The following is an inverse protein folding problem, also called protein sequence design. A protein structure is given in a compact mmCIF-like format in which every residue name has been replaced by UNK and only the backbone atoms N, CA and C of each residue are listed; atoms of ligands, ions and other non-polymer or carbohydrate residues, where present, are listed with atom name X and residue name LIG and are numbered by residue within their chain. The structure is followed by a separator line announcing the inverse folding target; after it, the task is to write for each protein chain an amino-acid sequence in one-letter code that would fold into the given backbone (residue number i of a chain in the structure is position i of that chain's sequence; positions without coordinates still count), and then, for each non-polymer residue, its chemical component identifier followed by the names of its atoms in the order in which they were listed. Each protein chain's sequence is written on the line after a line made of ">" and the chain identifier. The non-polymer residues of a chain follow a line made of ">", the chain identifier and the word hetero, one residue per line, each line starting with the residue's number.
data_IF_012937235456
#
_entry.id   IF_012937235456
#
_cell.length_a   1.000
_cell.length_b   1.000
_cell.length_c   1.000
_cell.angle_alpha   90.00
_cell.angle_beta   90.00
_cell.angle_gamma   90.00
#
_symmetry.space_group_name_H-M   'P 1'
#
loop_
_entity.id
_entity.type
_entity.pdbx_description
1 polymer ?
#
# COMPACT_ATOMS: atom_id res chain seq x y z
N UNK A 1 3.87 -2.58 13.76
CA UNK A 1 3.11 -1.28 13.16
C UNK A 1 1.65 -1.58 12.08
N UNK A 2 0.58 -1.96 12.06
CA UNK A 2 0.30 -1.83 10.53
C UNK A 2 0.09 -0.59 10.32
N UNK A 3 0.15 0.31 8.68
CA UNK A 3 -0.16 1.54 8.56
C UNK A 3 -1.88 1.44 8.77
N UNK A 4 -2.08 3.34 9.75
CA UNK A 4 -3.05 3.45 10.07
C UNK A 4 -3.85 4.18 8.92
N UNK A 5 -3.44 4.48 8.17
CA UNK A 5 -4.04 5.21 6.47
C UNK A 5 -4.02 6.65 6.94
N UNK A 6 -2.94 7.25 8.01
CA UNK A 6 -3.30 8.72 8.31
C UNK A 6 -1.91 9.45 6.80
N UNK A 7 -2.39 10.22 6.68
CA UNK A 7 -1.79 11.33 5.90
C UNK A 7 -0.14 10.82 5.67
N UNK A 8 0.53 10.92 6.92
CA UNK A 8 1.78 10.43 7.40
C UNK A 8 2.16 9.22 6.91
N UNK A 9 1.52 8.11 6.69
CA UNK A 9 1.43 6.50 6.73
C UNK A 9 1.58 6.74 4.50
N UNK A 10 0.72 7.42 4.35
CA UNK A 10 0.02 7.25 2.84
C UNK A 10 1.70 8.18 2.01
N UNK A 11 2.29 9.24 2.91
CA UNK A 11 3.64 9.67 2.39
C UNK A 11 4.89 8.63 2.15
N UNK A 12 4.91 7.41 3.84
CA UNK A 12 5.66 6.67 3.56
C UNK A 12 5.36 5.64 2.65
N UNK A 13 4.17 5.28 2.13
CA UNK A 13 3.78 4.29 1.16
C UNK A 13 4.58 5.26 -0.21
N UNK A 14 4.61 6.43 -0.16
CA UNK A 14 4.18 7.20 -1.51
C UNK A 14 6.49 7.17 -1.83
N UNK A 15 6.58 7.57 -0.33
CA UNK A 15 8.29 7.22 -1.04
C UNK A 15 9.06 6.44 -0.91
N UNK A 16 8.23 4.94 -0.90
CA UNK A 16 8.70 3.73 -0.79
C UNK A 16 8.62 3.03 -2.68
N UNK A 17 6.98 3.54 -3.16
CA UNK A 17 7.17 3.50 -4.62
C UNK A 17 8.02 4.31 -5.31
N UNK A 18 8.26 5.62 -5.31
CA UNK A 18 9.36 6.52 -5.53
C UNK A 18 10.78 6.04 -5.16
N UNK A 19 10.48 5.02 -4.60
CA UNK A 19 12.15 4.17 -4.53
C UNK A 19 11.99 3.02 -5.10
N UNK A 20 11.21 2.54 -6.24
CA UNK A 20 11.19 1.15 -6.69
C UNK A 20 10.91 0.06 -6.15
N UNK A 21 10.28 0.68 -4.90
CA UNK A 21 9.74 -0.83 -3.54
C UNK A 21 8.26 -1.83 -4.26
N UNK A 22 8.82 -2.95 -4.43
CA UNK A 22 8.16 -3.76 -4.77
C UNK A 22 6.50 -3.59 -4.14
N UNK A 23 5.31 -2.81 -4.29
CA UNK A 23 4.28 -2.51 -3.87
C UNK A 23 3.45 -4.08 -4.19
N UNK A 24 3.63 -5.05 -4.28
CA UNK A 24 2.79 -6.62 -4.93
C UNK A 24 3.01 -7.29 -4.04
N UNK A 25 4.70 -7.07 -2.93
CA UNK A 25 5.13 -8.09 -2.07
C UNK A 25 4.04 -7.96 -0.91
N UNK A 26 3.41 -9.38 -0.64
CA UNK A 26 2.33 -9.71 0.42
C UNK A 26 2.95 -10.29 1.51
N UNK A 27 2.52 -9.68 2.62
CA UNK A 27 3.04 -9.99 4.39
C UNK A 27 2.96 -11.45 3.88
N UNK A 28 3.42 -12.02 5.79
CA UNK A 28 3.23 -13.58 5.99
C UNK A 28 2.02 -13.94 5.78
N UNK A 29 1.10 -13.48 5.46
CA UNK A 29 -0.28 -13.95 5.52
C UNK A 29 -0.92 -13.98 3.58
N UNK A 30 0.00 -13.51 3.22
CA UNK A 30 -0.47 -13.50 1.61
C UNK A 30 -1.61 -12.31 0.92
N UNK A 31 -1.12 -11.07 2.24
CA UNK A 31 -2.15 -10.07 2.39
C UNK A 31 -0.95 -8.67 1.40
N UNK A 32 -1.47 -8.46 -0.02
CA UNK A 32 -0.96 -7.59 -0.65
C UNK A 32 -0.96 -5.96 0.37
N UNK A 33 -0.06 -4.93 -0.24
CA UNK A 33 -0.56 -3.87 0.95
C UNK A 33 -1.91 -3.17 -0.12
N UNK A 34 -2.06 -3.32 -1.48
CA UNK A 34 -3.38 -2.61 -1.86
C UNK A 34 -5.22 -3.43 -1.13
N UNK A 35 -4.73 -4.94 -1.18
CA UNK A 35 -5.94 -5.50 -0.38
C UNK A 35 -5.65 -4.89 0.85
N UNK A 36 -5.18 -4.72 1.76
CA UNK A 36 -4.66 -4.49 2.93
C UNK A 36 -5.55 -2.87 2.95
N UNK A 37 -4.99 -2.00 2.37
CA UNK A 37 -5.70 -0.71 2.20
C UNK A 37 -6.93 -1.16 1.76
N UNK A 38 -7.41 -1.71 1.03
CA UNK A 38 -9.03 -1.80 0.94
C UNK A 38 -10.16 -2.70 1.76
N UNK A 39 -9.24 -3.57 2.72
CA UNK A 39 -9.90 -3.90 3.55
C UNK A 39 -10.00 -3.00 4.51
N UNK A 40 -8.92 -2.27 5.21
CA UNK A 40 -8.95 -1.02 6.01
C UNK A 40 -9.61 -0.17 5.48
N UNK A 41 -10.71 0.52 4.00
CA UNK A 41 -10.84 1.87 3.65
C UNK A 41 -10.11 2.60 3.56
N UNK A 42 -8.28 2.25 3.68
CA UNK A 42 -7.94 3.44 3.25
C UNK A 42 -7.78 4.20 2.27
N UNK A 43 -8.52 4.98 1.30
CA UNK A 43 -8.96 4.86 0.12
C UNK A 43 -7.72 5.98 -0.65
N UNK A 44 -6.81 6.58 0.40
CA UNK A 44 -5.35 7.21 -0.11
C UNK A 44 -4.55 6.66 -0.62
N UNK A 45 -4.11 5.39 0.27
CA UNK A 45 -3.11 4.12 0.37
C UNK A 45 -3.47 3.81 -0.38
N UNK A 46 -4.71 2.92 -1.12
CA UNK A 46 -5.19 2.68 -2.31
C UNK A 46 -5.05 3.00 -3.59
N UNK A 47 -4.76 3.85 -3.77
CA UNK A 47 -4.28 5.44 -4.62
C UNK A 47 -3.48 5.30 -5.01
N UNK A 48 -2.34 5.43 -4.20
CA UNK A 48 -0.68 5.69 -4.37
C UNK A 48 -0.43 4.24 -4.82
N UNK A 49 -0.84 3.05 -4.19
CA UNK A 49 -0.49 1.28 -4.79
C UNK A 49 -0.68 1.47 -5.66
N UNK A 50 -2.09 1.68 -6.38
CA UNK A 50 -2.74 1.61 -7.83
C UNK A 50 -2.14 2.59 -9.02
N UNK A 51 -1.47 3.74 -8.12
CA UNK A 51 -1.10 4.53 -9.68
C UNK A 51 0.46 3.41 -9.68
N UNK A 52 1.07 3.50 -8.62
CA UNK A 52 2.31 2.53 -8.98
C UNK A 52 2.16 1.68 -9.40
N UNK A 53 1.45 0.85 -10.01
CA UNK A 53 1.20 -0.30 -10.80
C UNK A 53 0.82 -1.74 -9.93
N UNK A 54 0.22 -1.42 -8.41
CA UNK A 54 0.20 -2.88 -7.80
C UNK A 54 -1.27 -3.33 -8.12
N UNK A 55 -1.16 -4.59 -8.23
CA UNK A 55 -2.18 -5.69 -8.34
C UNK A 55 -2.73 -6.37 -7.74
N UNK A 56 -4.00 -6.83 -7.49
CA UNK A 56 -4.45 -7.98 -6.80
C UNK A 56 -4.16 -9.18 -6.93
N UNK A 57 -2.88 -9.58 -7.19
CA UNK A 57 -2.25 -11.00 -7.49
C UNK A 57 -2.11 -11.72 -6.15
#
# INVERSE_FOLDING_TARGET
>A
MAGDGSERYVRIVQLRVDAHANVDLADSNGVTPLRRGRQSGYREVERVLAAAGARQV
#
